data_IF_010193812665
#
_entry.id   IF_010193812665
#
_cell.length_a   1.000
_cell.length_b   1.000
_cell.length_c   1.000
_cell.angle_alpha   90.00
_cell.angle_beta   90.00
_cell.angle_gamma   90.00
#
_symmetry.space_group_name_H-M   'P 1'
#
loop_
_entity.id
_entity.type
_entity.pdbx_description
1 polymer ?
#
# COMPACT_ATOMS: atom_id res chain seq x y z
N UNK A 1 -29.81 -0.41 -2.50
CA UNK A 1 -29.12 0.44 -3.18
C UNK A 1 -27.87 0.20 -2.36
N UNK A 2 -27.69 0.76 -1.32
CA UNK A 2 -26.35 0.82 -0.67
C UNK A 2 -25.67 -0.91 -0.29
N UNK A 3 -26.07 -1.68 0.08
CA UNK A 3 -25.90 -3.05 -0.17
C UNK A 3 -24.91 -3.97 -1.28
N UNK A 4 -25.52 -3.50 -2.58
CA UNK A 4 -24.94 -4.35 -3.48
C UNK A 4 -23.66 -3.67 -3.68
N UNK A 5 -23.56 -2.21 -3.45
CA UNK A 5 -22.48 -1.02 -3.74
C UNK A 5 -21.51 -1.74 -2.74
N UNK A 6 -21.73 -2.22 -1.81
CA UNK A 6 -20.76 -2.45 -0.44
C UNK A 6 -20.12 -4.03 -1.07
N UNK A 7 -20.87 -5.44 -1.81
CA UNK A 7 -20.63 -6.29 -2.35
C UNK A 7 -20.03 -6.00 -3.67
N UNK A 8 -19.44 -5.18 -4.71
CA UNK A 8 -19.15 -4.74 -5.81
C UNK A 8 -17.87 -4.21 -5.23
N UNK A 9 -17.79 -3.62 -3.76
CA UNK A 9 -16.19 -2.74 -3.64
C UNK A 9 -15.50 -3.83 -2.85
N UNK A 10 -15.97 -5.14 -2.34
CA UNK A 10 -14.91 -6.02 -1.47
C UNK A 10 -14.67 -6.71 -2.78
N UNK A 11 -15.14 -6.65 -4.36
CA UNK A 11 -14.38 -7.86 -5.23
C UNK A 11 -13.51 -6.98 -6.30
N UNK A 12 -13.39 -5.67 -6.35
CA UNK A 12 -12.94 -4.94 -7.39
C UNK A 12 -11.71 -4.62 -7.33
N UNK A 13 -10.58 -5.34 -7.83
CA UNK A 13 -9.41 -5.25 -8.35
C UNK A 13 -8.80 -3.76 -8.68
N UNK A 14 -9.31 -3.24 -9.45
CA UNK A 14 -9.44 -2.50 -10.85
C UNK A 14 -10.69 -1.68 -10.96
N UNK A 15 -10.17 -0.15 -10.71
CA UNK A 15 -11.47 0.82 -11.17
C UNK A 15 -11.22 1.86 -12.48
N UNK A 16 -11.84 2.48 -13.03
CA UNK A 16 -11.95 3.09 -14.10
C UNK A 16 -13.01 4.44 -13.83
N UNK A 17 -12.44 5.79 -13.69
CA UNK A 17 -13.70 6.97 -14.44
C UNK A 17 -13.61 7.56 -15.54
N UNK A 18 -14.38 7.55 -15.91
CA UNK A 18 -14.64 8.82 -17.65
C UNK A 18 -14.99 10.11 -16.97
N UNK A 19 -14.15 10.94 -17.05
CA UNK A 19 -14.96 12.48 -17.00
C UNK A 19 -14.07 13.64 -17.43
N UNK A 20 -14.77 14.67 -18.11
CA UNK A 20 -13.93 15.87 -18.10
C UNK A 20 -14.01 16.50 -17.12
N UNK A 21 -14.82 16.68 -16.23
CA UNK A 21 -14.88 17.75 -15.11
C UNK A 21 -13.75 17.71 -13.85
N UNK A 22 -12.78 18.11 -13.78
CA UNK A 22 -11.81 17.80 -12.82
C UNK A 22 -12.41 17.81 -10.97
N UNK A 23 -14.06 18.61 -11.09
CA UNK A 23 -14.43 18.40 -9.82
C UNK A 23 -14.71 17.19 -9.48
N UNK A 24 -15.50 16.89 -10.67
CA UNK A 24 -16.39 15.29 -10.89
C UNK A 24 -15.15 14.37 -10.84
N UNK A 25 -13.90 14.16 -11.17
CA UNK A 25 -12.58 13.21 -10.80
C UNK A 25 -12.19 13.50 -9.78
N UNK A 26 -12.11 14.73 -8.75
CA UNK A 26 -12.04 14.78 -7.67
C UNK A 26 -13.07 13.99 -6.17
N UNK A 27 -14.05 14.42 -6.57
CA UNK A 27 -14.88 13.48 -5.80
C UNK A 27 -15.02 12.20 -5.88
N UNK A 28 -14.87 11.68 -7.30
CA UNK A 28 -15.24 10.71 -6.68
C UNK A 28 -13.52 10.01 -6.93
N UNK A 29 -12.35 10.46 -6.74
CA UNK A 29 -10.74 10.13 -6.67
C UNK A 29 -11.47 9.62 -4.95
N UNK A 30 -11.75 10.89 -4.09
CA UNK A 30 -11.75 11.02 -2.77
C UNK A 30 -13.10 10.03 -2.00
N UNK A 31 -14.42 9.53 -2.88
CA UNK A 31 -15.32 8.93 -2.67
C UNK A 31 -14.74 7.54 -2.86
N UNK A 32 -13.91 7.06 -3.54
CA UNK A 32 -13.55 5.82 -3.88
C UNK A 32 -12.51 5.46 -3.91
N UNK A 33 -11.70 6.17 -2.65
CA UNK A 33 -10.53 5.43 -2.55
C UNK A 33 -9.64 4.34 -2.30
N UNK A 34 -10.55 3.95 -1.35
CA UNK A 34 -10.58 2.49 -1.00
C UNK A 34 -11.52 1.48 -1.52
N UNK A 35 -11.84 1.89 -2.82
CA UNK A 35 -12.82 0.22 -3.89
C UNK A 35 -12.04 -0.46 -4.55
N UNK A 36 -10.69 0.00 -5.11
CA UNK A 36 -9.76 -0.62 -5.62
C UNK A 36 -8.36 -0.54 -5.15
N UNK A 37 -7.33 -1.34 -5.44
CA UNK A 37 -6.14 -0.97 -5.11
C UNK A 37 -5.52 -0.51 -6.30
N UNK A 38 -6.10 -0.39 -7.65
CA UNK A 38 -5.65 0.32 -9.14
C UNK A 38 -6.92 0.91 -9.28
N UNK A 39 -6.59 2.59 -9.71
CA UNK A 39 -7.61 3.44 -10.08
C UNK A 39 -7.09 4.31 -11.36
N UNK A 40 -8.09 4.25 -12.08
CA UNK A 40 -7.90 4.56 -13.22
C UNK A 40 -8.55 5.80 -13.72
N UNK A 41 -8.14 6.75 -14.05
CA UNK A 41 -8.28 7.79 -14.57
C UNK A 41 -8.36 8.47 -16.14
N UNK A 42 -9.61 8.15 -16.92
CA UNK A 42 -9.76 8.40 -18.23
C UNK A 42 -8.42 7.47 -18.85
N UNK A 43 -8.64 6.04 -18.63
CA UNK A 43 -7.99 5.11 -18.86
C UNK A 43 -8.87 3.79 -18.77
N UNK A 44 -8.49 2.36 -19.81
CA UNK A 44 -9.04 1.50 -19.30
C UNK A 44 -8.34 0.68 -18.07
N UNK A 45 -9.42 -0.12 -17.29
CA UNK A 45 -9.04 -0.59 -16.21
C UNK A 45 -8.20 -1.90 -16.45
N UNK A 46 -7.47 -2.05 -17.00
CA UNK A 46 -6.64 -3.52 -17.65
C UNK A 46 -5.35 -2.85 -18.00
N UNK A 47 -4.49 -4.19 -18.37
CA UNK A 47 -3.19 -4.05 -18.90
C UNK A 47 -2.12 -3.40 -17.99
N UNK A 48 -2.13 -3.38 -16.41
CA UNK A 48 -1.03 -2.53 -15.74
C UNK A 48 0.01 -3.71 -15.68
N UNK A 49 1.10 -2.58 -15.93
CA UNK A 49 2.54 -2.98 -16.33
C UNK A 49 3.29 -2.97 -15.15
N UNK A 50 4.16 -4.09 -15.06
CA UNK A 50 5.09 -3.99 -13.85
C UNK A 50 5.60 -2.90 -13.99
N UNK A 51 6.20 -2.62 -12.48
CA UNK A 51 6.79 -1.70 -11.65
C UNK A 51 5.94 -0.17 -12.36
N UNK A 52 5.00 0.27 -13.01
CA UNK A 52 4.64 1.25 -13.25
C UNK A 52 3.09 1.35 -12.49
N UNK A 53 2.25 0.18 -12.54
CA UNK A 53 0.93 -0.10 -11.99
C UNK A 53 0.96 -1.47 -11.52
N UNK A 54 1.80 -1.97 -10.01
CA UNK A 54 1.92 -2.98 -9.49
C UNK A 54 0.30 -3.03 -8.97
N UNK A 55 0.02 -4.83 -9.10
CA UNK A 55 -1.33 -5.31 -8.41
C UNK A 55 -1.34 -5.54 -6.84
N UNK A 56 -2.80 -5.40 -6.77
CA UNK A 56 -2.89 -5.38 -5.16
C UNK A 56 -3.79 -3.79 -4.49
N UNK A 57 -4.98 -4.45 -3.35
CA UNK A 57 -5.23 -4.02 -2.47
C UNK A 57 -5.96 -4.21 -1.48
N UNK A 58 -6.65 -3.59 -0.71
CA UNK A 58 -7.26 -3.41 0.66
C UNK A 58 -8.58 -4.51 0.10
N UNK A 59 -8.94 -4.74 1.63
CA UNK A 59 -9.87 -5.90 1.37
C UNK A 59 -9.61 -7.18 0.88
N UNK A 60 -10.95 -7.50 0.17
CA UNK A 60 -10.91 -9.12 -0.79
C UNK A 60 -9.78 -8.46 -2.50
N UNK A 61 -9.18 -7.09 -2.43
CA UNK A 61 -8.51 -7.01 -3.87
C UNK A 61 -7.14 -8.00 -3.97
N UNK A 62 -6.83 -8.52 -2.72
CA UNK A 62 -4.98 -9.49 -2.63
C UNK A 62 -4.61 -8.66 -1.59
N UNK A 63 -3.44 -8.70 -1.34
CA UNK A 63 -2.36 -8.67 -0.13
C UNK A 63 -2.15 -7.40 -0.70
N UNK A 64 -1.56 -6.50 0.03
CA UNK A 64 -1.36 -5.05 0.18
C UNK A 64 -0.22 -4.89 -0.65
N UNK A 65 1.29 -6.13 -0.97
CA UNK A 65 2.01 -6.10 -1.31
C UNK A 65 2.33 -5.68 -2.95
N UNK A 66 1.16 -4.80 -3.30
CA UNK A 66 1.51 -4.78 -4.90
C UNK A 66 2.48 -5.64 -5.44
N UNK A 67 1.86 -6.52 -6.18
CA UNK A 67 2.66 -7.62 -7.15
C UNK A 67 3.23 -6.91 -8.58
N UNK A 68 4.24 -7.11 -8.99
CA UNK A 68 5.12 -6.20 -9.34
C UNK A 68 5.67 -5.13 -9.47
N UNK A 69 5.59 -4.71 -8.10
CA UNK A 69 6.23 -3.18 -7.58
C UNK A 69 7.30 -4.19 -6.71
N UNK A 70 8.29 -3.34 -6.36
CA UNK A 70 9.67 -3.05 -5.25
C UNK A 70 9.13 -3.50 -3.99
N UNK A 71 7.90 -2.89 -3.72
CA UNK A 71 7.73 -3.26 -2.22
C UNK A 71 7.11 -4.99 -1.89
N UNK A 72 6.77 -5.76 -3.29
CA UNK A 72 6.37 -7.22 -3.03
C UNK A 72 7.82 -7.48 -2.42
N UNK A 73 8.93 -7.05 -3.00
CA UNK A 73 10.17 -7.58 -2.44
C UNK A 73 10.46 -7.97 -1.01
N UNK A 74 10.12 -6.88 -0.45
CA UNK A 74 9.77 -6.92 1.41
C UNK A 74 9.54 -7.76 1.80
N UNK A 75 8.71 -9.00 1.21
CA UNK A 75 7.99 -10.23 1.58
C UNK A 75 8.85 -11.05 1.72
N UNK A 76 10.06 -10.91 1.11
CA UNK A 76 10.89 -12.70 1.02
C UNK A 76 12.08 -11.56 0.77
N UNK A 77 12.46 -10.94 1.60
CA UNK A 77 13.91 -10.29 2.35
C UNK A 77 13.28 -10.57 3.99
N UNK A 78 14.73 -10.90 4.76
CA UNK A 78 14.75 -11.30 6.22
C UNK A 78 15.84 -10.22 6.88
N UNK A 79 15.28 -8.85 6.25
CA UNK A 79 16.29 -7.98 7.12
C UNK A 79 17.23 -8.21 8.66
N UNK A 80 18.17 -8.24 8.55
CA UNK A 80 19.30 -8.47 9.39
C UNK A 80 19.88 -6.98 9.99
N UNK A 81 19.56 -6.45 10.99
CA UNK A 81 20.56 -5.58 11.83
C UNK A 81 21.95 -6.05 12.90
N UNK A 82 23.19 -6.01 12.41
CA UNK A 82 24.04 -6.20 13.59
C UNK A 82 24.71 -4.54 13.84
N UNK A 83 24.33 -4.83 15.31
CA UNK A 83 25.54 -3.96 15.98
C UNK A 83 26.90 -4.20 16.67
N UNK A 84 28.11 -4.02 16.45
CA UNK A 84 28.85 -4.15 17.08
C UNK A 84 29.47 -2.94 17.63
N UNK A 85 29.87 -3.18 18.70
CA UNK A 85 30.86 -2.06 19.57
C UNK A 85 32.47 -2.87 19.69
N UNK A 86 33.09 -1.63 19.37
CA UNK A 86 34.24 -2.12 19.41
C UNK A 86 35.20 -2.36 20.79
N UNK A 87 34.46 -1.01 21.39
CA UNK A 87 35.13 -1.93 23.05
C UNK A 87 34.10 -2.01 23.52
N UNK A 88 33.46 -3.23 24.52
CA UNK A 88 32.48 -3.77 24.97
C UNK A 88 32.36 -3.26 25.92
N UNK A 89 31.13 -2.83 26.85
CA UNK A 89 31.01 -2.53 28.13
C UNK A 89 31.48 -3.31 29.34
N UNK A 90 32.13 -2.96 29.94
CA UNK A 90 32.22 -3.37 31.10
C UNK A 90 31.34 -3.27 32.51
N UNK A 91 30.26 -2.70 32.50
CA UNK A 91 29.17 -2.53 33.36
C UNK A 91 28.02 -2.78 32.75
N UNK A 92 26.71 -3.06 33.11
CA UNK A 92 25.36 -3.74 32.40
C UNK A 92 24.81 -2.27 32.76
N UNK A 93 24.96 -1.51 33.87
CA UNK A 93 24.10 -0.17 33.53
C UNK A 93 24.39 0.75 32.39
N UNK A 94 22.72 1.12 32.01
CA UNK A 94 23.16 2.31 31.10
C UNK A 94 23.36 3.59 31.86
N UNK A 95 24.42 4.58 30.61
CA UNK A 95 24.37 5.91 31.72
C UNK A 95 23.45 6.65 32.37
N UNK A 96 22.17 6.99 31.46
CA UNK A 96 20.99 7.20 31.81
C UNK A 96 19.97 6.65 33.26
N UNK A 97 20.30 5.33 33.48
CA UNK A 97 19.88 4.88 35.28
C UNK A 97 20.92 5.15 35.84
N UNK A 98 22.06 6.02 36.13
CA UNK A 98 22.83 6.61 37.35
C UNK A 98 22.21 8.23 37.42
N UNK A 99 21.48 8.79 36.63
CA UNK A 99 20.78 9.84 36.44
C UNK A 99 20.07 10.26 37.82
N UNK A 100 20.16 11.16 38.87
CA UNK A 100 19.52 11.37 39.51
C UNK A 100 18.68 13.07 39.82
#
# INVERSE_FOLDING_TARGET
>A
MRRLWNFVIVLLRTDSIFARDRYAIDKAFNTLRYSAGNFYINDKPTGAVIAQQPFGGSRASGTNDKAGGPLNLIRWTNPRCIKECLVPPTSYGYPFLGEK
#
